data_IF_547717619821
#
_entry.id   IF_547717619821
#
_cell.length_a   1.000
_cell.length_b   1.000
_cell.length_c   1.000
_cell.angle_alpha   90.00
_cell.angle_beta   90.00
_cell.angle_gamma   90.00
#
_symmetry.space_group_name_H-M   'P 1'
#
loop_
_entity.id
_entity.type
_entity.pdbx_description
1 polymer ?
#
# COMPACT_ATOMS: atom_id res chain seq x y z
N UNK A 1 -45.40 -13.40 63.54
CA UNK A 1 -46.19 -12.58 64.15
C UNK A 1 -44.62 -11.91 65.17
N UNK A 2 -44.69 -10.99 65.18
CA UNK A 2 -43.37 -10.08 66.34
C UNK A 2 -41.66 -10.51 65.98
N UNK A 3 -41.05 -9.52 65.57
CA UNK A 3 -40.01 -8.57 65.60
C UNK A 3 -38.66 -9.16 66.65
N UNK A 4 -37.56 -8.40 66.40
CA UNK A 4 -37.31 -7.29 66.58
C UNK A 4 -35.82 -7.35 65.78
N UNK A 5 -35.27 -5.96 65.63
CA UNK A 5 -33.92 -5.05 64.65
C UNK A 5 -33.13 -5.07 65.44
N UNK A 6 -31.64 -4.61 64.63
CA UNK A 6 -31.01 -4.32 63.96
C UNK A 6 -29.50 -4.44 64.02
N UNK A 7 -28.69 -4.59 62.76
CA UNK A 7 -27.78 -3.74 62.59
C UNK A 7 -26.09 -4.76 62.08
N UNK A 8 -25.70 -4.94 61.42
CA UNK A 8 -24.64 -5.38 61.08
C UNK A 8 -24.09 -4.85 59.93
N UNK A 9 -22.30 -4.69 60.02
CA UNK A 9 -21.48 -3.72 59.55
C UNK A 9 -20.73 -4.99 58.30
N UNK A 10 -19.97 -3.55 57.36
CA UNK A 10 -19.10 -3.71 56.15
C UNK A 10 -17.98 -5.00 56.25
N UNK A 11 -17.54 -5.74 55.68
CA UNK A 11 -16.18 -5.94 55.25
C UNK A 11 -16.28 -6.59 53.55
N UNK A 12 -14.75 -5.86 53.30
CA UNK A 12 -14.14 -6.26 52.15
C UNK A 12 -13.50 -7.32 52.01
N UNK A 13 -13.58 -8.20 50.91
CA UNK A 13 -12.16 -9.02 50.28
C UNK A 13 -11.48 -8.44 49.41
N UNK A 14 -10.50 -8.60 49.49
CA UNK A 14 -9.19 -8.38 48.45
C UNK A 14 -9.05 -9.97 48.11
N UNK A 15 -9.31 -10.04 46.48
CA UNK A 15 -8.17 -11.04 46.06
C UNK A 15 -7.26 -10.47 45.25
N UNK A 16 -5.77 -10.40 45.69
CA UNK A 16 -4.76 -10.06 44.41
C UNK A 16 -4.37 -11.16 43.33
N UNK A 17 -4.75 -11.32 42.46
CA UNK A 17 -3.83 -12.35 41.32
C UNK A 17 -3.40 -11.46 40.13
N UNK A 18 -1.93 -11.14 39.71
CA UNK A 18 -1.05 -10.16 38.82
C UNK A 18 -0.28 -11.21 38.83
N UNK A 19 -0.07 -12.55 38.22
CA UNK A 19 1.53 -12.58 37.71
C UNK A 19 1.53 -11.56 36.06
N UNK A 20 2.80 -10.19 36.54
CA UNK A 20 2.72 -9.38 35.29
C UNK A 20 3.58 -10.45 34.14
N UNK A 21 3.43 -10.34 32.88
CA UNK A 21 4.64 -10.29 32.11
C UNK A 21 5.32 -9.08 32.36
N UNK A 22 6.51 -8.80 32.54
CA UNK A 22 7.63 -7.79 32.86
C UNK A 22 8.27 -7.24 31.01
N UNK A 23 7.65 -5.89 30.98
CA UNK A 23 8.21 -5.52 29.62
C UNK A 23 9.64 -5.03 29.84
N UNK A 24 10.81 -5.78 29.70
CA UNK A 24 12.40 -5.64 29.61
C UNK A 24 12.34 -4.66 28.64
N UNK A 25 13.62 -3.95 29.35
CA UNK A 25 14.27 -2.55 28.85
C UNK A 25 13.78 -2.74 26.88
N UNK A 26 13.51 -1.54 26.42
CA UNK A 26 13.39 -0.97 25.33
C UNK A 26 14.77 -0.47 25.03
N UNK A 27 14.91 -1.04 23.94
CA UNK A 27 16.28 -0.42 23.43
C UNK A 27 16.38 0.28 22.10
N UNK A 28 16.72 0.83 21.31
CA UNK A 28 16.83 2.20 20.86
C UNK A 28 17.90 1.98 19.62
N UNK A 29 17.05 1.32 18.32
CA UNK A 29 17.93 0.80 17.26
C UNK A 29 17.56 1.81 15.98
N UNK A 30 18.72 1.64 14.61
CA UNK A 30 18.13 2.00 13.41
C UNK A 30 17.88 1.05 12.25
N UNK A 31 17.11 1.38 11.53
CA UNK A 31 17.10 -0.07 10.44
C UNK A 31 18.30 0.23 9.71
N UNK A 32 18.28 0.13 8.27
CA UNK A 32 19.15 0.20 7.14
C UNK A 32 19.08 1.34 6.57
N UNK A 33 17.80 1.68 6.86
CA UNK A 33 17.27 3.24 6.17
C UNK A 33 17.52 4.19 6.88
N UNK A 34 17.74 4.38 8.38
CA UNK A 34 18.40 4.99 9.11
C UNK A 34 17.03 5.78 9.77
N UNK A 35 15.71 4.52 9.55
CA UNK A 35 14.70 4.45 10.53
C UNK A 35 15.00 4.14 11.65
N UNK A 36 14.21 5.00 12.97
CA UNK A 36 14.64 4.58 14.03
C UNK A 36 13.61 3.18 14.43
N UNK A 37 13.86 2.36 15.19
CA UNK A 37 12.97 1.46 15.83
C UNK A 37 12.86 1.22 17.43
N UNK A 38 12.09 1.09 17.85
CA UNK A 38 12.10 0.34 19.64
C UNK A 38 11.83 -1.01 19.50
N UNK A 39 12.98 -1.58 20.00
CA UNK A 39 12.70 -3.15 20.35
C UNK A 39 12.16 -3.23 21.84
N UNK A 40 11.37 -3.92 22.13
CA UNK A 40 10.73 -4.30 23.61
C UNK A 40 10.86 -5.94 23.33
N UNK A 41 11.62 -6.98 24.65
CA UNK A 41 11.83 -8.06 25.24
C UNK A 41 10.87 -8.36 25.99
N UNK A 42 9.95 -9.45 26.22
CA UNK A 42 9.64 -10.00 26.84
C UNK A 42 10.06 -10.82 28.04
N UNK A 43 10.20 -10.74 29.40
CA UNK A 43 10.62 -12.02 30.13
C UNK A 43 9.89 -13.62 30.30
N UNK A 44 8.84 -13.05 29.64
CA UNK A 44 8.21 -14.68 29.98
C UNK A 44 7.10 -14.38 28.73
N UNK A 45 6.36 -15.96 28.60
CA UNK A 45 5.36 -16.08 27.76
C UNK A 45 4.16 -15.85 27.63
N UNK A 46 3.80 -14.76 26.94
CA UNK A 46 2.75 -13.75 27.82
C UNK A 46 1.23 -14.74 27.83
N UNK A 47 1.03 -15.76 27.04
CA UNK A 47 -0.08 -16.73 26.67
C UNK A 47 -0.21 -17.70 27.93
N UNK A 48 0.74 -18.49 28.72
CA UNK A 48 0.63 -19.50 29.76
C UNK A 48 -0.37 -18.31 31.16
N UNK A 49 -1.38 -19.30 31.18
CA UNK A 49 -2.21 -18.92 32.45
C UNK A 49 -1.81 -20.37 33.12
N UNK A 50 -0.95 -20.50 34.47
CA UNK A 50 -1.01 -21.47 35.30
C UNK A 50 -1.98 -20.94 36.33
N UNK A 51 -3.04 -21.85 36.54
CA UNK A 51 -3.83 -21.99 37.61
C UNK A 51 -3.55 -22.87 38.85
N UNK A 52 -2.93 -22.43 39.54
CA UNK A 52 -2.32 -23.26 41.08
C UNK A 52 -3.65 -23.58 41.94
N UNK A 53 -3.89 -25.24 41.35
CA UNK A 53 -4.48 -26.03 42.14
C UNK A 53 -4.55 -27.69 41.62
N UNK A 54 -3.76 -28.56 41.78
CA UNK A 54 -3.85 -29.92 41.08
C UNK A 54 -5.45 -30.39 41.48
N UNK A 55 -6.26 -30.19 40.10
CA UNK A 55 -7.16 -30.99 39.50
C UNK A 55 -7.35 -30.89 38.32
N UNK A 56 -7.02 -31.56 37.62
CA UNK A 56 -7.27 -31.96 35.60
C UNK A 56 -8.33 -31.36 35.36
N UNK A 57 -8.99 -30.32 34.82
CA UNK A 57 -10.23 -29.90 34.22
C UNK A 57 -9.35 -29.57 33.07
N UNK A 58 -9.74 -30.36 31.82
CA UNK A 58 -9.48 -29.31 30.51
C UNK A 58 -10.62 -28.49 29.86
N UNK A 59 -10.20 -27.12 30.70
CA UNK A 59 -11.03 -26.08 30.09
C UNK A 59 -10.34 -25.87 28.45
N UNK A 60 -11.54 -26.03 27.87
CA UNK A 60 -11.42 -25.84 26.57
C UNK A 60 -11.77 -24.54 26.40
N UNK A 61 -11.26 -23.70 26.40
CA UNK A 61 -12.00 -22.27 26.33
C UNK A 61 -12.13 -21.75 24.80
N UNK A 62 -13.56 -22.70 24.06
CA UNK A 62 -14.15 -22.60 23.17
C UNK A 62 -14.30 -20.36 22.94
N UNK A 63 -13.53 -19.70 22.41
CA UNK A 63 -13.52 -18.29 21.87
C UNK A 63 -14.06 -18.50 20.20
N UNK A 64 -14.85 -18.43 20.21
CA UNK A 64 -15.22 -18.23 18.51
C UNK A 64 -14.35 -17.20 18.05
N UNK A 65 -13.96 -17.63 16.59
CA UNK A 65 -13.49 -16.86 15.62
C UNK A 65 -13.80 -15.45 15.06
N UNK A 66 -14.49 -14.69 15.52
CA UNK A 66 -15.12 -13.34 15.13
C UNK A 66 -15.25 -12.21 15.47
N UNK A 67 -14.26 -11.56 16.59
CA UNK A 67 -14.50 -10.21 16.56
C UNK A 67 -12.64 -10.32 16.29
N UNK A 68 -12.42 -9.54 15.43
CA UNK A 68 -11.33 -8.74 15.34
C UNK A 68 -11.36 -7.46 15.98
N UNK A 69 -10.72 -6.86 16.72
CA UNK A 69 -10.34 -5.57 17.73
C UNK A 69 -9.70 -4.70 17.12
N UNK A 70 -10.93 -3.99 16.10
CA UNK A 70 -10.04 -2.73 15.85
C UNK A 70 -10.71 -1.11 16.62
N UNK A 71 -9.46 -1.48 16.90
CA UNK A 71 -9.82 0.00 17.92
C UNK A 71 -10.37 1.31 16.82
N UNK A 72 -11.17 1.23 16.64
CA UNK A 72 -11.92 2.76 16.21
C UNK A 72 -11.64 3.83 16.96
N UNK A 73 -10.86 4.90 16.28
CA UNK A 73 -10.90 6.57 17.06
C UNK A 73 -12.29 7.04 15.86
N UNK A 74 -13.20 6.43 16.57
CA UNK A 74 -14.52 7.61 16.04
C UNK A 74 -14.80 8.41 17.31
N UNK A 75 -15.02 9.53 16.54
CA UNK A 75 -15.80 10.71 17.30
C UNK A 75 -17.13 10.11 17.67
N UNK A 76 -17.85 9.52 18.94
CA UNK A 76 -19.11 9.23 19.10
C UNK A 76 -19.33 9.85 20.40
N UNK A 77 -19.99 11.18 19.77
CA UNK A 77 -20.74 12.04 21.22
C UNK A 77 -22.16 11.32 20.67
N UNK A 78 -21.77 9.87 21.79
CA UNK A 78 -23.45 9.20 22.30
C UNK A 78 -22.72 8.19 23.48
N UNK A 79 -23.41 8.38 24.70
CA UNK A 79 -22.95 7.20 25.25
C UNK A 79 -22.54 5.71 25.50
N UNK A 80 -21.42 5.17 25.96
CA UNK A 80 -21.11 3.98 25.53
C UNK A 80 -21.21 3.77 27.54
N UNK A 81 -22.41 2.72 27.11
CA UNK A 81 -23.40 1.66 28.66
C UNK A 81 -22.33 0.93 29.78
N UNK A 82 -21.25 0.82 29.17
CA UNK A 82 -20.06 -0.15 30.03
C UNK A 82 -19.50 0.55 31.24
N UNK A 83 -19.31 0.66 32.25
CA UNK A 83 -18.86 1.67 33.30
C UNK A 83 -17.24 0.80 33.55
N UNK A 84 -17.34 -0.56 33.41
CA UNK A 84 -16.18 -1.39 33.46
C UNK A 84 -14.90 -0.82 32.46
N UNK A 85 -15.40 -0.52 31.49
CA UNK A 85 -14.33 -0.11 30.30
C UNK A 85 -13.89 1.46 30.91
N UNK A 86 -14.55 2.13 31.13
CA UNK A 86 -14.19 3.63 32.08
C UNK A 86 -13.01 3.38 33.02
N UNK A 87 -13.28 2.51 33.84
CA UNK A 87 -12.84 2.27 34.89
C UNK A 87 -11.36 1.53 34.52
N UNK A 88 -10.86 0.70 33.52
CA UNK A 88 -9.74 0.56 33.34
C UNK A 88 -9.22 1.16 32.46
N UNK A 89 -9.59 2.41 31.63
CA UNK A 89 -9.06 3.50 30.99
C UNK A 89 -8.36 4.27 31.74
N UNK A 90 -9.44 4.00 32.91
CA UNK A 90 -8.87 5.63 34.19
C UNK A 90 -7.58 5.22 34.77
N UNK A 91 -7.64 3.83 35.06
CA UNK A 91 -6.36 3.35 35.52
C UNK A 91 -5.31 3.26 34.97
N UNK A 92 -5.45 2.90 33.66
CA UNK A 92 -4.40 2.67 33.09
C UNK A 92 -3.52 4.17 32.55
N UNK A 93 -4.61 5.28 32.10
CA UNK A 93 -3.80 6.84 32.70
C UNK A 93 -3.76 7.17 33.73
N UNK A 94 -4.08 6.87 34.36
CA UNK A 94 -3.47 7.18 36.02
C UNK A 94 -2.10 6.86 36.22
N UNK A 95 -1.75 5.95 35.93
CA UNK A 95 -0.36 4.97 35.76
C UNK A 95 0.47 5.45 34.94
N UNK A 96 0.59 6.50 34.15
CA UNK A 96 1.45 6.73 33.10
C UNK A 96 1.49 5.45 32.31
N UNK A 97 0.46 4.66 31.96
CA UNK A 97 0.53 3.32 30.77
C UNK A 97 0.43 3.62 29.47
N UNK A 98 -0.49 4.50 29.50
CA UNK A 98 -0.94 4.82 28.08
C UNK A 98 -1.30 6.73 28.08
N UNK A 99 -0.73 7.24 27.51
CA UNK A 99 -0.86 8.77 27.56
C UNK A 99 -2.33 9.21 26.21
N UNK A 100 -3.03 10.07 27.13
CA UNK A 100 -3.82 10.58 26.15
C UNK A 100 -2.96 11.75 25.22
N UNK A 101 -3.49 11.18 24.32
CA UNK A 101 -2.83 12.06 23.10
C UNK A 101 -2.89 13.83 23.02
N UNK A 102 -1.99 14.63 24.15
CA UNK A 102 -2.44 15.70 24.64
C UNK A 102 -2.46 16.57 23.00
N UNK A 103 -3.49 18.15 23.06
CA UNK A 103 -3.56 19.23 21.52
C UNK A 103 -1.91 19.13 21.35
N UNK A 104 -0.83 19.05 22.42
CA UNK A 104 0.26 19.47 21.81
C UNK A 104 0.92 17.89 21.00
N UNK A 105 0.41 17.00 21.35
CA UNK A 105 0.34 15.85 20.52
C UNK A 105 -0.34 15.65 19.12
N UNK A 106 -0.92 16.49 18.78
CA UNK A 106 -1.82 16.78 17.47
C UNK A 106 -1.27 17.60 16.91
N UNK A 107 -0.27 18.93 17.56
CA UNK A 107 0.72 19.46 16.66
C UNK A 107 1.93 18.69 16.16
N UNK A 108 2.11 18.08 17.39
CA UNK A 108 3.09 17.08 16.50
C UNK A 108 3.39 16.16 15.17
N UNK A 109 1.99 15.57 14.92
CA UNK A 109 1.74 15.01 14.16
C UNK A 109 1.32 15.80 13.29
N UNK A 110 0.80 17.01 12.80
CA UNK A 110 1.12 17.63 11.89
C UNK A 110 2.89 18.36 11.45
N UNK A 111 3.92 18.26 12.21
CA UNK A 111 5.26 18.59 12.72
C UNK A 111 5.81 17.27 12.04
N UNK A 112 5.27 16.09 11.91
CA UNK A 112 5.76 14.53 11.57
C UNK A 112 5.83 14.89 10.02
N UNK A 113 7.65 14.71 9.62
CA UNK A 113 7.68 14.07 8.11
C UNK A 113 6.83 13.26 7.58
N UNK A 114 5.53 13.36 6.74
CA UNK A 114 5.06 12.19 5.85
C UNK A 114 5.47 10.87 5.58
N UNK A 115 5.64 9.88 5.73
CA UNK A 115 6.22 8.80 5.65
C UNK A 115 5.84 8.11 4.11
N UNK A 116 6.73 7.34 3.16
CA UNK A 116 5.96 6.91 2.07
C UNK A 116 4.66 6.44 2.10
N UNK A 117 4.44 5.32 2.85
CA UNK A 117 3.11 5.28 3.25
C UNK A 117 1.84 6.30 3.18
N UNK A 118 2.05 7.41 3.42
CA UNK A 118 1.16 8.48 3.76
C UNK A 118 0.83 9.26 2.15
N UNK A 119 2.28 8.86 1.35
CA UNK A 119 2.41 9.77 0.22
C UNK A 119 1.98 8.98 -1.08
N UNK A 120 1.92 7.36 -1.04
CA UNK A 120 1.41 6.45 -1.52
C UNK A 120 0.64 7.23 -2.89
N UNK A 121 -0.53 7.90 -3.07
CA UNK A 121 -1.23 8.30 -3.76
C UNK A 121 -0.50 9.83 -4.68
N UNK A 122 0.74 10.26 -4.11
CA UNK A 122 1.52 10.99 -5.05
C UNK A 122 2.14 10.36 -6.04
N UNK A 123 2.59 9.23 -6.05
CA UNK A 123 3.36 8.46 -7.07
C UNK A 123 2.86 8.10 -8.24
N UNK A 124 2.06 8.19 -8.42
CA UNK A 124 1.11 7.21 -9.39
C UNK A 124 0.81 8.54 -10.10
N UNK A 125 0.51 8.02 -11.77
CA UNK A 125 -0.59 9.33 -12.85
C UNK A 125 -0.67 7.97 -13.75
N UNK A 126 -2.50 8.82 -14.07
CA UNK A 126 -3.32 7.83 -14.67
C UNK A 126 -2.31 8.43 -16.24
N UNK A 127 -2.57 6.93 -16.80
CA UNK A 127 -2.44 6.73 -18.29
C UNK A 127 -3.24 6.27 -18.94
N UNK A 128 -3.63 7.23 -20.08
CA UNK A 128 -4.65 7.04 -21.49
C UNK A 128 -4.22 6.50 -22.66
N UNK A 129 -4.17 5.62 -23.73
CA UNK A 129 -3.74 5.84 -25.08
C UNK A 129 -4.79 5.35 -25.89
N UNK A 130 -4.13 5.59 -27.25
CA UNK A 130 -5.41 5.45 -28.11
C UNK A 130 -4.79 4.91 -29.73
N UNK A 131 -5.66 4.15 -30.33
CA UNK A 131 -4.91 3.71 -31.64
C UNK A 131 -5.70 4.58 -32.81
N UNK A 132 -6.47 5.48 -32.31
CA UNK A 132 -7.10 6.15 -33.59
C UNK A 132 -6.87 7.89 -33.31
N UNK A 133 -7.00 8.63 -34.32
CA UNK A 133 -6.43 9.87 -34.75
C UNK A 133 -7.50 10.96 -33.77
N UNK A 134 -8.88 10.28 -33.37
CA UNK A 134 -9.82 11.34 -32.23
C UNK A 134 -9.33 11.18 -31.61
N UNK A 135 -8.53 11.00 -30.70
CA UNK A 135 -7.98 11.08 -29.34
C UNK A 135 -9.22 10.30 -28.23
N UNK A 136 -9.71 9.27 -28.76
CA UNK A 136 -10.93 8.60 -27.69
C UNK A 136 -9.23 7.24 -26.78
N UNK A 137 -9.58 7.45 -25.83
CA UNK A 137 -9.10 6.26 -25.03
C UNK A 137 -9.67 4.59 -25.49
N UNK A 138 -8.88 4.01 -25.82
CA UNK A 138 -8.85 2.79 -25.82
C UNK A 138 -8.29 2.06 -25.23
N UNK A 139 -7.18 2.51 -24.12
CA UNK A 139 -6.51 1.63 -23.36
C UNK A 139 -6.57 3.29 -21.70
N UNK A 140 -6.51 2.15 -20.91
CA UNK A 140 -6.22 3.54 -19.88
C UNK A 140 -5.48 2.25 -18.39
N UNK A 141 -4.43 3.13 -18.02
CA UNK A 141 -3.48 2.39 -17.54
C UNK A 141 -2.94 3.10 -16.11
N UNK A 142 -2.23 2.73 -14.96
CA UNK A 142 -1.33 3.41 -14.02
C UNK A 142 -0.22 3.10 -14.36
N UNK A 143 0.47 4.23 -14.27
CA UNK A 143 1.83 4.59 -14.48
C UNK A 143 2.56 5.21 -13.15
N UNK A 144 3.87 5.15 -12.56
CA UNK A 144 4.39 5.85 -11.51
C UNK A 144 5.35 6.60 -11.97
N UNK A 145 6.09 7.15 -10.45
CA UNK A 145 6.90 7.96 -10.22
C UNK A 145 8.38 7.27 -10.27
N UNK A 146 9.58 7.15 -11.08
CA UNK A 146 10.99 6.98 -10.42
C UNK A 146 11.91 7.01 -11.08
N UNK A 147 12.55 7.35 -9.94
CA UNK A 147 14.10 8.18 -10.38
C UNK A 147 15.05 7.16 -10.14
N UNK A 148 15.58 6.87 -11.64
CA UNK A 148 16.64 5.91 -11.53
C UNK A 148 18.21 6.79 -11.53
N UNK A 149 18.88 6.23 -9.93
CA UNK A 149 19.83 6.71 -10.22
C UNK A 149 21.33 6.44 -10.94
N UNK A 150 21.58 7.13 -11.83
CA UNK A 150 23.01 6.67 -13.01
C UNK A 150 24.58 7.47 -12.55
N UNK A 151 25.23 6.76 -12.34
CA UNK A 151 26.00 7.45 -11.51
C UNK A 151 25.76 8.92 -10.20
N UNK A 152 25.84 9.83 -10.92
CA UNK A 152 25.39 11.40 -9.86
C UNK A 152 23.97 11.48 -10.55
N UNK A 153 23.44 11.25 -11.28
CA UNK A 153 22.15 11.40 -11.83
C UNK A 153 21.71 10.96 -12.16
N UNK A 154 19.82 11.40 -12.01
CA UNK A 154 18.40 10.64 -11.30
C UNK A 154 17.89 10.85 -12.53
N UNK A 155 17.64 10.16 -13.11
CA UNK A 155 16.76 10.01 -14.69
C UNK A 155 15.49 9.10 -14.07
N UNK A 156 14.63 10.45 -14.16
CA UNK A 156 12.80 10.29 -14.21
C UNK A 156 12.35 9.52 -14.79
N UNK A 157 11.55 8.46 -14.18
CA UNK A 157 10.92 7.47 -15.22
C UNK A 157 9.12 7.62 -15.18
N UNK A 158 8.33 7.41 -16.20
CA UNK A 158 7.07 6.52 -15.63
C UNK A 158 7.24 5.44 -15.65
N UNK A 159 7.23 4.34 -14.90
CA UNK A 159 6.84 3.29 -15.12
C UNK A 159 5.70 2.66 -15.17
N UNK A 160 5.38 1.44 -16.01
CA UNK A 160 4.28 1.22 -16.62
C UNK A 160 4.16 -0.14 -17.07
N UNK A 161 2.78 -0.97 -17.85
CA UNK A 161 2.51 -2.24 -18.32
C UNK A 161 3.51 -1.71 -19.51
N UNK A 162 3.92 -2.75 -20.37
CA UNK A 162 3.96 -2.58 -21.91
C UNK A 162 2.49 -2.49 -22.83
N UNK A 163 1.64 -3.31 -22.26
CA UNK A 163 0.43 -3.52 -22.97
C UNK A 163 -0.56 -2.71 -22.43
N UNK A 164 -0.48 -1.13 -21.65
CA UNK A 164 -1.29 -0.05 -21.29
C UNK A 164 -0.55 0.85 -22.91
N UNK A 165 0.24 0.62 -23.37
CA UNK A 165 1.07 1.38 -24.42
C UNK A 165 0.80 0.70 -25.65
N UNK A 166 0.42 -0.40 -25.86
CA UNK A 166 0.76 -0.99 -26.84
C UNK A 166 -0.27 -0.94 -28.15
N UNK A 167 0.43 -1.20 -29.43
CA UNK A 167 -0.22 -0.85 -30.92
C UNK A 167 -0.78 1.06 -30.27
N UNK A 168 -0.36 1.83 -29.50
CA UNK A 168 -1.15 2.88 -29.45
C UNK A 168 -0.29 4.34 -30.24
N UNK A 169 -1.03 4.94 -30.74
CA UNK A 169 -0.60 6.07 -31.87
C UNK A 169 -0.45 7.43 -30.92
N UNK A 170 -1.30 7.41 -29.54
CA UNK A 170 -0.43 8.79 -28.96
C UNK A 170 -0.91 7.87 -27.19
N UNK A 171 -0.28 9.14 -26.57
CA UNK A 171 -0.28 8.51 -25.23
C UNK A 171 -0.75 9.87 -24.22
N UNK A 172 -1.32 9.97 -23.38
CA UNK A 172 -1.79 10.75 -22.37
C UNK A 172 -1.65 10.80 -21.04
N UNK A 173 -1.54 11.83 -20.19
CA UNK A 173 -0.99 11.67 -18.71
C UNK A 173 -1.84 12.85 -18.06
N UNK A 174 -2.43 12.28 -17.33
CA UNK A 174 -2.82 13.34 -16.57
C UNK A 174 -2.27 13.76 -15.03
N UNK A 175 -1.40 14.62 -15.11
CA UNK A 175 -0.44 15.35 -14.20
C UNK A 175 -1.28 16.02 -13.30
N UNK A 176 -0.63 16.24 -12.02
CA UNK A 176 -1.17 16.86 -10.92
C UNK A 176 0.13 18.28 -10.88
N UNK A 177 -0.34 19.30 -10.40
CA UNK A 177 0.43 20.60 -10.62
C UNK A 177 0.87 20.20 -9.20
N UNK A 178 2.31 21.03 -9.05
CA UNK A 178 2.79 21.67 -7.92
C UNK A 178 3.03 23.14 -7.64
N UNK A 179 2.57 23.51 -6.47
CA UNK A 179 2.78 25.02 -6.75
C UNK A 179 4.48 25.53 -5.88
N UNK A 180 4.36 27.17 -5.83
CA UNK A 180 5.66 27.17 -5.30
C UNK A 180 5.79 27.02 -3.94
N UNK A 181 5.25 26.53 -3.46
CA UNK A 181 5.72 25.75 -1.81
C UNK A 181 6.14 24.52 -2.00
N UNK A 182 6.30 23.76 -3.32
CA UNK A 182 6.59 22.31 -3.20
C UNK A 182 5.65 21.36 -2.91
N UNK A 183 4.06 21.65 -2.81
CA UNK A 183 3.38 21.14 -2.61
C UNK A 183 2.61 20.78 -3.48
N UNK A 184 2.15 19.85 -3.60
CA UNK A 184 0.71 19.09 -4.98
C UNK A 184 -0.60 19.54 -4.21
N UNK A 185 -1.46 20.38 -5.98
CA UNK A 185 -2.45 21.16 -5.88
C UNK A 185 -3.54 20.35 -5.84
N UNK A 186 -4.17 20.19 -5.12
CA UNK A 186 -5.61 19.46 -5.35
C UNK A 186 -6.66 19.92 -5.82
N UNK A 187 -6.47 20.15 -7.68
CA UNK A 187 -7.49 20.31 -8.58
C UNK A 187 -7.49 19.47 -9.51
N UNK A 188 -8.32 19.42 -10.73
CA UNK A 188 -8.36 18.58 -11.87
C UNK A 188 -6.94 18.45 -12.71
N UNK A 189 -6.54 17.19 -13.03
CA UNK A 189 -5.22 17.15 -13.72
C UNK A 189 -5.15 17.89 -15.01
N UNK A 190 -4.18 18.61 -15.65
CA UNK A 190 -3.58 19.02 -16.98
C UNK A 190 -3.49 17.82 -17.89
N UNK A 191 -4.13 17.24 -18.54
CA UNK A 191 -3.93 16.32 -19.80
C UNK A 191 -3.05 16.78 -20.40
N UNK A 192 -2.08 15.80 -20.73
CA UNK A 192 -0.60 16.40 -21.53
C UNK A 192 -0.54 15.28 -22.08
N UNK A 193 -0.94 15.35 -23.77
CA UNK A 193 -1.16 14.02 -24.70
C UNK A 193 0.09 14.59 -25.78
N UNK A 194 0.64 13.50 -26.23
CA UNK A 194 1.78 13.38 -27.07
C UNK A 194 1.48 12.53 -28.07
N UNK A 195 2.20 11.88 -29.49
CA UNK A 195 2.00 11.01 -30.06
C UNK A 195 3.56 9.88 -29.26
N UNK A 196 3.27 8.79 -29.47
CA UNK A 196 4.15 7.95 -28.58
C UNK A 196 5.26 7.80 -29.75
N UNK A 197 5.45 8.23 -31.10
CA UNK A 197 7.04 8.38 -31.84
C UNK A 197 8.30 9.53 -30.74
N UNK A 198 6.79 10.47 -30.48
CA UNK A 198 8.03 11.66 -29.20
C UNK A 198 7.91 11.17 -27.80
N UNK A 199 7.62 10.21 -27.27
CA UNK A 199 8.08 9.25 -26.16
C UNK A 199 9.20 8.54 -26.48
N UNK A 200 10.44 9.41 -25.37
CA UNK A 200 11.38 7.88 -25.33
C UNK A 200 11.09 6.77 -24.64
N UNK A 201 10.59 5.69 -25.00
CA UNK A 201 10.63 4.54 -23.98
C UNK A 201 11.78 3.51 -23.58
N UNK A 202 11.75 2.54 -22.56
CA UNK A 202 12.83 2.10 -22.62
C UNK A 202 11.71 0.69 -21.94
N UNK A 203 11.75 0.12 -23.00
CA UNK A 203 10.67 -1.60 -22.96
C UNK A 203 11.66 -2.69 -22.42
N UNK A 204 11.23 -3.39 -21.20
CA UNK A 204 12.09 -4.19 -20.34
C UNK A 204 12.78 -5.43 -21.60
N UNK A 205 14.08 -5.36 -21.33
CA UNK A 205 15.18 -6.33 -22.02
C UNK A 205 14.53 -7.63 -22.31
N UNK A 206 13.73 -8.39 -21.04
CA UNK A 206 13.30 -9.45 -21.36
C UNK A 206 11.91 -9.28 -21.72
N UNK A 207 11.15 -10.11 -23.01
CA UNK A 207 10.10 -9.52 -23.83
C UNK A 207 8.94 -10.38 -23.13
N UNK A 208 9.16 -11.67 -22.10
CA UNK A 208 8.37 -11.97 -21.44
C UNK A 208 7.67 -10.96 -19.83
N UNK A 209 8.71 -10.45 -19.42
CA UNK A 209 8.74 -9.31 -18.55
C UNK A 209 7.73 -7.75 -19.00
N UNK A 210 6.35 -7.51 -18.63
CA UNK A 210 5.60 -6.27 -18.81
C UNK A 210 5.56 -5.38 -18.35
N UNK A 211 6.85 -4.69 -18.54
CA UNK A 211 7.48 -3.42 -17.90
C UNK A 211 8.15 -2.51 -18.91
N UNK A 212 7.40 -1.04 -19.02
CA UNK A 212 8.36 -0.44 -19.42
C UNK A 212 8.47 1.26 -19.00
N UNK A 213 9.30 1.59 -19.11
CA UNK A 213 9.78 3.08 -18.36
C UNK A 213 9.82 4.23 -19.64
N UNK A 214 9.11 5.18 -19.19
CA UNK A 214 8.96 6.32 -20.28
C UNK A 214 9.62 7.35 -19.77
N UNK A 215 10.52 7.93 -20.20
CA UNK A 215 11.21 9.33 -20.10
C UNK A 215 10.40 10.48 -19.54
N UNK A 216 10.31 10.98 -18.45
CA UNK A 216 9.72 12.25 -17.35
C UNK A 216 9.80 13.21 -18.12
N UNK A 217 11.78 13.75 -17.83
CA UNK A 217 12.10 15.23 -18.16
C UNK A 217 11.77 15.17 -19.37
N UNK A 218 11.49 14.97 -20.69
CA UNK A 218 10.86 16.37 -21.65
C UNK A 218 9.82 16.31 -21.70
N UNK A 219 9.11 16.10 -20.90
CA UNK A 219 7.48 16.34 -20.92
C UNK A 219 7.25 17.23 -19.52
N UNK A 220 8.21 16.65 -18.53
CA UNK A 220 8.11 17.89 -17.60
C UNK A 220 9.01 19.32 -18.19
N UNK A 221 10.10 19.48 -18.37
CA UNK A 221 10.81 20.59 -19.30
C UNK A 221 9.60 21.09 -20.09
N UNK A 222 8.90 20.44 -21.11
CA UNK A 222 7.91 21.28 -21.39
C UNK A 222 6.79 22.01 -20.95
N UNK A 223 6.12 21.29 -19.93
CA UNK A 223 5.27 21.83 -18.81
C UNK A 223 5.70 22.96 -18.62
N UNK A 224 6.91 22.98 -17.90
CA UNK A 224 7.96 23.91 -16.97
C UNK A 224 7.74 25.25 -17.76
N UNK A 225 7.91 25.24 -18.95
CA UNK A 225 7.90 26.08 -20.09
C UNK A 225 6.83 26.36 -20.19
N UNK A 226 5.42 25.90 -20.00
CA UNK A 226 4.04 27.07 -19.37
C UNK A 226 3.52 27.62 -17.92
N UNK A 227 4.53 27.23 -17.21
CA UNK A 227 4.81 27.41 -16.32
C UNK A 227 4.29 26.43 -15.17
N UNK A 228 3.71 24.83 -15.45
CA UNK A 228 3.02 24.29 -14.93
C UNK A 228 3.90 23.15 -14.44
N UNK A 229 4.69 23.26 -13.15
CA UNK A 229 5.63 22.32 -12.65
C UNK A 229 4.75 21.16 -12.09
N UNK A 230 5.31 19.52 -12.47
CA UNK A 230 4.42 18.59 -12.09
C UNK A 230 4.62 18.31 -10.73
N UNK A 231 3.70 17.69 -10.03
CA UNK A 231 3.73 17.03 -8.48
C UNK A 231 4.09 15.47 -8.97
N UNK A 232 5.48 15.53 -8.80
CA UNK A 232 5.88 13.61 -8.93
C UNK A 232 6.46 13.17 -7.26
N UNK A 233 6.04 12.41 -6.88
CA UNK A 233 6.58 11.62 -5.95
C UNK A 233 7.52 10.77 -6.66
N UNK A 234 8.85 10.92 -6.52
CA UNK A 234 9.88 9.74 -7.32
C UNK A 234 9.81 8.42 -6.10
N UNK A 235 9.56 7.12 -6.60
CA UNK A 235 10.32 6.40 -6.12
C UNK A 235 11.37 5.80 -6.28
N UNK A 236 12.54 5.03 -5.95
CA UNK A 236 13.60 4.83 -6.25
C UNK A 236 13.93 2.88 -5.61
N UNK A 237 15.30 2.48 -6.42
CA UNK A 237 15.64 1.42 -5.49
C UNK A 237 15.61 1.49 -3.85
N UNK A 238 15.70 2.29 -3.16
CA UNK A 238 15.67 2.46 -1.99
C UNK A 238 13.96 2.32 -1.19
N UNK A 239 13.05 2.61 -2.11
CA UNK A 239 12.09 2.14 -1.76
C UNK A 239 11.73 0.32 -2.49
N UNK A 240 12.63 -0.39 -2.22
CA UNK A 240 12.43 -1.94 -2.36
C UNK A 240 12.82 -2.43 -0.82
N UNK A 241 12.72 -3.45 -0.46
CA UNK A 241 12.73 -4.50 0.13
C UNK A 241 14.02 -4.61 0.76
N UNK A 242 15.24 -4.33 1.68
CA UNK A 242 16.60 -4.89 1.84
C UNK A 242 16.93 -6.29 1.99
N UNK A 243 17.45 -6.62 1.21
CA UNK A 243 17.61 -8.49 0.81
C UNK A 243 17.37 -9.31 2.19
N UNK A 244 17.63 -8.64 3.29
CA UNK A 244 17.42 -9.60 4.70
C UNK A 244 16.25 -9.53 5.04
N UNK A 245 15.06 -8.43 4.52
CA UNK A 245 13.85 -8.21 4.24
C UNK A 245 13.04 -9.84 3.47
N UNK A 246 13.17 -9.46 2.55
CA UNK A 246 13.03 -10.58 1.64
C UNK A 246 12.06 -11.52 1.72
N UNK A 247 12.89 -12.57 2.60
CA UNK A 247 12.42 -13.84 3.04
C UNK A 247 11.19 -13.57 4.47
N UNK A 248 11.48 -12.44 4.95
CA UNK A 248 10.57 -12.61 5.75
C UNK A 248 9.12 -11.87 5.55
N UNK A 249 8.93 -10.91 3.99
CA UNK A 249 8.05 -10.74 3.66
C UNK A 249 7.15 -12.10 2.78
N UNK A 250 6.10 -13.01 3.57
CA UNK A 250 5.89 -14.05 3.37
C UNK A 250 3.93 -13.85 3.03
N UNK A 251 2.91 -14.82 2.55
CA UNK A 251 2.20 -15.08 2.15
C UNK A 251 1.10 -14.20 2.92
N UNK A 252 0.38 -13.45 3.20
CA UNK A 252 -0.92 -12.99 4.19
C UNK A 252 0.29 -11.61 4.53
N UNK A 253 1.41 -11.29 4.25
CA UNK A 253 1.45 -9.96 4.11
C UNK A 253 0.43 -8.46 3.71
N UNK A 254 0.10 -7.49 4.43
CA UNK A 254 -0.75 -6.69 4.34
C UNK A 254 -0.04 -5.98 3.07
N UNK A 255 -0.80 -5.56 1.55
CA UNK A 255 -0.17 -5.18 0.57
C UNK A 255 -1.13 -3.39 0.75
N UNK A 256 -0.68 -2.47 0.08
CA UNK A 256 -1.81 -2.12 -0.99
C UNK A 256 -0.74 -1.31 -2.44
N UNK A 257 -2.36 -1.05 -2.90
CA UNK A 257 -2.18 -0.58 -4.12
C UNK A 257 -2.53 0.26 -4.61
N UNK A 258 -1.99 1.92 -5.33
CA UNK A 258 -2.43 2.67 -5.62
C UNK A 258 -2.55 2.96 -7.10
N UNK A 259 -3.60 3.35 -7.72
CA UNK A 259 -3.66 3.86 -8.82
C UNK A 259 -5.18 3.87 -9.38
N UNK A 260 -5.38 3.65 -10.32
CA UNK A 260 -6.88 4.91 -11.23
C UNK A 260 -7.68 3.33 -11.88
N UNK A 261 -8.70 2.51 -10.92
CA UNK A 261 -9.00 0.92 -11.27
C UNK A 261 -10.44 1.29 -12.18
N UNK A 262 -10.70 1.18 -13.53
CA UNK A 262 -11.98 1.80 -13.95
C UNK A 262 -11.70 3.11 -14.67
N UNK A 263 -10.73 3.24 -14.54
CA UNK A 263 -10.61 5.11 -14.61
C UNK A 263 -11.01 6.00 -13.77
N UNK A 264 -11.71 5.33 -12.92
CA UNK A 264 -11.84 6.05 -11.67
C UNK A 264 -10.74 6.84 -10.90
N UNK A 265 -11.27 8.02 -10.43
CA UNK A 265 -10.96 8.89 -9.66
C UNK A 265 -11.24 9.50 -8.84
N UNK A 266 -10.72 10.09 -8.46
CA UNK A 266 -11.08 11.83 -7.69
C UNK A 266 -11.22 12.85 -8.96
N UNK A 267 -11.81 13.36 -9.67
CA UNK A 267 -11.75 14.05 -10.19
C UNK A 267 -11.38 15.55 -10.14
N UNK A 268 -11.83 15.79 -9.31
CA UNK A 268 -12.03 17.25 -8.45
C UNK A 268 -10.55 17.57 -7.95
N UNK A 269 -9.86 16.32 -7.45
CA UNK A 269 -8.50 16.25 -6.73
C UNK A 269 -7.33 15.93 -7.39
N UNK A 270 -7.73 15.24 -8.23
CA UNK A 270 -6.74 14.15 -9.23
C UNK A 270 -5.99 13.40 -8.30
N UNK A 271 -6.83 12.38 -7.51
CA UNK A 271 -6.25 11.80 -6.55
C UNK A 271 -6.47 10.14 -7.31
N UNK A 272 -6.03 9.28 -7.15
CA UNK A 272 -6.10 7.65 -7.42
C UNK A 272 -6.61 7.20 -6.39
N UNK A 273 -7.06 6.31 -6.44
CA UNK A 273 -7.79 4.69 -5.67
C UNK A 273 -6.96 4.33 -4.94
N UNK A 274 -7.05 4.63 -3.50
CA UNK A 274 -5.73 3.62 -2.83
C UNK A 274 -6.36 2.04 -1.92
N UNK A 275 -6.26 0.88 -2.38
CA UNK A 275 -6.74 -0.34 -2.00
C UNK A 275 -5.70 -1.51 -1.32
N UNK A 276 -6.05 -2.00 -0.07
CA UNK A 276 -5.52 -2.69 0.27
C UNK A 276 -6.07 -4.15 0.29
N UNK A 277 -4.98 -4.98 0.47
CA UNK A 277 -5.26 -6.42 0.36
C UNK A 277 -3.96 -7.12 1.30
N UNK A 278 -4.02 -8.30 0.54
CA UNK A 278 -2.78 -9.71 0.90
C UNK A 278 -1.63 -9.86 -0.24
N UNK A 279 -0.38 -10.01 0.07
CA UNK A 279 0.64 -11.05 -0.70
C UNK A 279 -0.59 -12.61 -0.81
N UNK A 280 -0.55 -13.25 -1.54
CA UNK A 280 -0.98 -14.56 -1.87
C UNK A 280 0.29 -15.44 -1.84
N UNK A 281 1.77 -15.20 -2.68
CA UNK A 281 2.85 -16.06 -2.73
C UNK A 281 3.85 -15.16 -1.93
N UNK A 282 4.75 -16.13 -1.46
CA UNK A 282 6.01 -15.67 -1.20
C UNK A 282 6.92 -15.04 -1.63
N UNK A 283 7.34 -13.31 -1.34
CA UNK A 283 8.19 -12.42 -2.14
C UNK A 283 9.64 -13.52 -2.68
N UNK A 284 10.05 -13.95 -1.75
CA UNK A 284 11.67 -15.01 -2.27
C UNK A 284 11.00 -15.85 -2.96
N UNK A 285 9.78 -16.26 -3.43
CA UNK A 285 9.02 -17.15 -4.64
C UNK A 285 8.59 -16.58 -6.01
N UNK A 286 9.19 -17.38 -7.04
CA UNK A 286 8.95 -17.10 -8.28
C UNK A 286 7.55 -17.98 -8.77
N UNK A 287 6.31 -16.73 -9.11
CA UNK A 287 5.20 -17.64 -9.70
C UNK A 287 4.83 -18.47 -10.98
N UNK A 288 5.09 -19.66 -10.78
CA UNK A 288 4.82 -20.04 -12.11
C UNK A 288 5.97 -20.36 -12.87
N UNK A 289 7.36 -20.28 -12.32
CA UNK A 289 8.87 -19.82 -12.92
C UNK A 289 9.04 -18.68 -13.40
N UNK A 290 7.87 -17.87 -13.34
CA UNK A 290 7.78 -16.25 -13.87
C UNK A 290 8.81 -15.46 -12.30
N UNK A 291 9.26 -13.98 -12.44
CA UNK A 291 9.97 -13.96 -11.36
C UNK A 291 8.27 -12.48 -11.09
N UNK A 292 7.37 -12.84 -10.76
CA UNK A 292 6.14 -12.76 -10.56
C UNK A 292 5.75 -12.86 -9.02
N UNK A 293 4.66 -12.08 -8.29
CA UNK A 293 4.34 -12.48 -7.47
C UNK A 293 2.33 -12.07 -7.22
N UNK A 294 1.97 -13.28 -6.74
CA UNK A 294 0.20 -12.72 -6.69
C UNK A 294 0.15 -12.11 -5.46
N UNK A 295 -1.14 -11.71 -5.55
CA UNK A 295 -1.64 -10.59 -4.71
C UNK A 295 -3.23 -10.55 -4.53
N UNK A 296 -3.70 -11.18 -3.61
CA UNK A 296 -5.28 -10.89 -3.24
C UNK A 296 -6.08 -9.53 -3.11
N UNK A 297 -6.35 -8.71 -4.06
CA UNK A 297 -7.10 -7.51 -3.93
C UNK A 297 -7.77 -7.09 -5.01
N UNK A 298 -8.56 -5.99 -5.21
CA UNK A 298 -9.50 -6.10 -5.98
C UNK A 298 -9.08 -5.60 -7.43
N UNK A 299 -8.60 -5.99 -8.14
CA UNK A 299 -7.68 -5.89 -10.17
C UNK A 299 -9.06 -5.44 -10.95
N UNK A 300 -9.09 -4.24 -11.21
CA UNK A 300 -10.19 -4.05 -12.05
C UNK A 300 -9.64 -3.51 -13.79
N UNK A 301 -9.91 -3.26 -14.57
CA UNK A 301 -9.70 -2.72 -15.98
C UNK A 301 -8.84 -1.41 -15.19
N UNK A 302 -7.67 -0.77 -16.03
CA UNK A 302 -6.95 0.70 -15.39
C UNK A 302 -6.36 0.63 -14.14
N UNK A 303 -6.21 -0.86 -13.46
CA UNK A 303 -5.12 -0.57 -12.25
C UNK A 303 -4.14 -1.28 -13.06
N UNK A 304 -3.72 -2.07 -14.18
CA UNK A 304 -2.25 -2.20 -15.26
C UNK A 304 -1.34 -1.07 -14.72
N UNK A 305 0.06 -1.64 -14.54
CA UNK A 305 1.03 -0.43 -14.06
C UNK A 305 0.79 -0.07 -12.43
N UNK A 306 -0.46 -0.03 -12.08
CA UNK A 306 0.10 0.17 -10.48
C UNK A 306 0.88 -0.47 -9.43
N UNK A 307 1.62 0.12 -8.81
CA UNK A 307 2.69 -0.29 -7.75
C UNK A 307 1.89 -1.21 -6.46
N UNK A 308 2.51 -1.81 -6.31
CA UNK A 308 2.37 -2.64 -4.99
C UNK A 308 3.50 -2.73 -3.84
N UNK A 309 2.47 -2.33 -2.88
CA UNK A 309 3.70 -2.07 -1.87
C UNK A 309 3.47 -2.76 -0.46
N UNK A 310 4.52 -3.72 0.07
CA UNK A 310 4.19 -4.47 1.32
C UNK A 310 4.51 -3.05 2.12
N UNK A 311 3.08 -3.37 3.22
CA UNK A 311 2.55 -2.75 3.87
C UNK A 311 3.18 -3.16 5.43
N UNK A 312 3.87 -2.36 6.30
CA UNK A 312 3.86 -2.58 7.68
C UNK A 312 3.19 -1.58 8.44
N UNK A 313 2.71 -2.01 9.32
CA UNK A 313 1.71 -1.11 10.22
C UNK A 313 3.17 -0.44 11.30
N UNK A 314 3.10 0.55 12.18
CA UNK A 314 3.74 0.99 13.16
C UNK A 314 3.90 -0.08 14.17
N UNK A 315 3.43 -1.62 14.30
CA UNK A 315 3.71 -2.39 15.21
C UNK A 315 3.75 -3.86 14.54
N UNK A 316 5.40 -4.30 14.30
CA UNK A 316 5.67 -5.30 14.30
C UNK A 316 6.11 -6.32 15.05
N UNK A 317 5.38 -7.62 15.49
CA UNK A 317 5.78 -8.82 16.11
C UNK A 317 7.35 -9.08 15.32
N UNK A 318 8.25 -9.28 15.97
CA UNK A 318 9.88 -9.93 15.91
C UNK A 318 9.55 -11.38 16.30
N UNK A 319 10.71 -11.93 15.70
CA UNK A 319 11.05 -13.14 16.51
C UNK A 319 11.85 -13.23 17.67
N UNK A 320 11.06 -13.94 18.56
CA UNK A 320 11.64 -13.40 19.81
C UNK A 320 10.32 -13.05 20.95
N UNK A 321 9.01 -13.17 20.79
CA UNK A 321 7.97 -12.36 21.68
C UNK A 321 8.86 -10.62 21.95
N UNK A 322 9.03 -10.42 21.15
CA UNK A 322 9.51 -8.85 21.31
C UNK A 322 8.48 -7.77 19.94
N UNK A 323 8.29 -6.92 20.11
CA UNK A 323 7.46 -5.87 19.30
C UNK A 323 8.56 -5.05 18.65
N UNK A 324 8.73 -4.78 17.43
CA UNK A 324 9.34 -3.62 17.08
C UNK A 324 8.16 -2.11 16.66
N UNK A 325 8.64 -1.48 17.23
CA UNK A 325 7.52 0.38 16.93
C UNK A 325 8.63 1.00 16.20
N UNK A 326 8.15 1.23 15.18
CA UNK A 326 8.19 2.08 14.09
C UNK A 326 7.80 3.55 14.28
N UNK A 327 8.61 4.63 14.17
CA UNK A 327 7.51 6.09 14.41
C UNK A 327 6.71 6.03 12.97
N UNK A 328 7.02 5.54 12.35
CA UNK A 328 5.73 5.92 10.95
C UNK A 328 5.66 3.96 10.05
N UNK A 329 4.56 4.14 9.81
CA UNK A 329 3.92 2.70 8.65
C UNK A 329 5.07 2.89 7.85
N UNK A 330 5.37 1.70 7.29
CA UNK A 330 6.86 1.43 6.70
C UNK A 330 6.22 0.95 5.08
N UNK A 331 6.21 1.32 4.06
CA UNK A 331 5.99 0.87 2.81
C UNK A 331 7.06 0.74 2.13
N UNK A 332 7.36 -0.19 1.33
CA UNK A 332 8.22 -1.12 0.30
C UNK A 332 7.46 -1.68 -0.97
N UNK A 333 8.20 -1.02 -2.03
CA UNK A 333 7.89 -1.47 -3.35
C UNK A 333 8.35 -2.86 -3.62
N UNK A 334 7.18 -3.76 -4.07
CA UNK A 334 7.42 -5.24 -4.11
C UNK A 334 7.05 -5.58 -5.88
N UNK A 335 5.99 -4.97 -6.48
CA UNK A 335 5.66 -5.42 -7.47
C UNK A 335 5.13 -4.08 -8.55
N UNK A 336 4.71 -4.52 -9.36
CA UNK A 336 4.00 -3.77 -10.55
C UNK A 336 2.79 -4.56 -11.00
N UNK A 337 1.30 -4.22 -10.77
CA UNK A 337 0.51 -5.03 -10.83
C UNK A 337 0.37 -4.62 -12.95
N UNK A 338 0.64 -6.49 -13.51
CA UNK A 338 0.29 -6.66 -15.23
C UNK A 338 -0.59 -7.20 -15.29
N UNK A 339 -1.68 -8.36 -14.74
CA UNK A 339 -2.69 -8.99 -14.95
C UNK A 339 -3.50 -9.92 -13.36
N UNK A 340 -4.46 -10.21 -14.18
CA UNK A 340 -5.23 -11.31 -12.92
C UNK A 340 -6.10 -12.21 -13.78
N UNK A 341 -6.53 -13.35 -13.06
CA UNK A 341 -7.61 -14.31 -13.47
C UNK A 341 -8.88 -13.77 -13.70
N UNK A 342 -9.50 -13.98 -14.90
CA UNK A 342 -10.59 -13.50 -15.24
C UNK A 342 -11.78 -14.86 -15.46
N UNK A 343 -12.73 -15.11 -14.80
CA UNK A 343 -13.57 -16.49 -15.51
C UNK A 343 -14.92 -15.55 -16.17
N UNK A 344 -15.15 -16.07 -17.08
CA UNK A 344 -16.45 -15.74 -17.97
C UNK A 344 -17.50 -16.72 -17.21
N UNK A 345 -18.56 -16.02 -17.00
CA UNK A 345 -19.95 -16.28 -16.04
C UNK A 345 -20.65 -16.39 -17.70
N UNK A 346 -20.84 -17.64 -18.02
CA UNK A 346 -21.97 -17.92 -19.72
C UNK A 346 -23.93 -17.48 -18.74
N UNK A 347 -24.10 -16.80 -18.72
CA UNK A 347 -25.63 -16.61 -18.70
C UNK A 347 -26.57 -16.95 -20.26
N UNK A 348 -27.39 -17.82 -20.14
CA UNK A 348 -28.09 -17.77 -21.21
C UNK A 348 -29.56 -17.12 -21.13
N UNK A 349 -29.79 -16.06 -21.98
CA UNK A 349 -31.20 -15.77 -22.16
C UNK A 349 -32.10 -16.46 -22.85
N UNK A 350 -33.24 -16.86 -21.75
CA UNK A 350 -33.89 -17.56 -22.46
C UNK A 350 -35.28 -16.71 -22.88
N UNK A 351 -35.37 -16.00 -23.68
CA UNK A 351 -36.26 -15.56 -24.26
C UNK A 351 -37.36 -16.22 -25.12
N UNK A 352 -38.98 -16.45 -24.71
CA UNK A 352 -39.84 -17.18 -25.26
C UNK A 352 -39.80 -16.30 -26.88
N UNK A 353 -40.77 -17.33 -27.59
CA UNK A 353 -39.99 -17.37 -29.07
C UNK A 353 -40.51 -16.47 -29.98
N UNK A 354 -39.09 -15.64 -30.61
CA UNK A 354 -39.37 -15.35 -31.93
C UNK A 354 -37.80 -15.63 -32.85
N UNK A 355 -38.11 -15.65 -33.79
CA UNK A 355 -37.01 -15.68 -34.85
C UNK A 355 -35.89 -14.97 -34.76
N UNK A 356 -34.96 -14.89 -34.01
CA UNK A 356 -33.53 -14.06 -34.27
C UNK A 356 -32.33 -14.88 -33.96
N UNK A 357 -31.22 -14.69 -34.21
CA UNK A 357 -30.03 -15.18 -33.88
C UNK A 357 -29.24 -13.91 -32.78
N UNK A 358 -29.01 -14.99 -31.49
CA UNK A 358 -29.15 -14.62 -30.23
C UNK A 358 -27.96 -13.89 -30.49
N UNK A 359 -27.27 -12.40 -29.93
CA UNK A 359 -26.38 -11.83 -29.38
C UNK A 359 -25.68 -12.64 -28.11
N UNK A 360 -24.39 -13.49 -28.03
CA UNK A 360 -23.99 -13.84 -27.09
C UNK A 360 -23.44 -13.14 -26.05
N UNK A 361 -24.07 -13.03 -24.79
CA UNK A 361 -23.63 -11.69 -23.78
C UNK A 361 -22.56 -12.89 -22.87
N UNK A 362 -21.33 -12.46 -23.04
CA UNK A 362 -19.93 -12.83 -22.19
C UNK A 362 -20.05 -11.76 -20.78
N UNK A 363 -20.11 -12.28 -20.03
CA UNK A 363 -19.75 -11.08 -18.72
C UNK A 363 -18.73 -11.87 -17.99
N UNK A 364 -17.07 -10.90 -17.97
CA UNK A 364 -16.30 -11.34 -17.19
C UNK A 364 -16.36 -10.76 -15.56
N UNK A 365 -16.20 -11.78 -14.88
CA UNK A 365 -16.27 -11.83 -13.30
C UNK A 365 -14.82 -11.87 -13.48
N UNK A 366 -14.35 -11.07 -12.24
CA UNK A 366 -13.22 -10.81 -11.76
C UNK A 366 -12.44 -11.47 -10.45
N UNK A 367 -11.36 -12.47 -10.24
CA UNK A 367 -11.31 -13.09 -9.31
C UNK A 367 -10.47 -12.21 -8.27
N UNK A 368 -11.07 -11.09 -7.79
CA UNK A 368 -9.83 -10.54 -7.30
C UNK A 368 -8.38 -10.90 -6.65
N UNK A 369 -8.06 -11.45 -7.33
CA UNK A 369 -6.16 -12.21 -7.88
C UNK A 369 -5.44 -11.28 -8.75
N UNK A 370 -3.97 -10.42 -8.20
CA UNK A 370 -3.31 -9.76 -9.20
C UNK A 370 -2.05 -10.42 -9.11
N UNK A 371 -1.49 -10.80 -10.47
CA UNK A 371 -0.42 -10.97 -10.98
C UNK A 371 0.55 -9.89 -11.08
N UNK A 372 1.42 -9.42 -10.50
CA UNK A 372 2.53 -8.56 -10.41
C UNK A 372 3.90 -9.03 -10.45
N UNK A 373 4.73 -8.09 -11.39
CA UNK A 373 6.39 -8.49 -12.00
C UNK A 373 6.98 -7.79 -10.74
N UNK A 374 7.74 -8.95 -10.00
CA UNK A 374 8.59 -8.29 -9.17
C UNK A 374 9.16 -7.23 -8.92
N UNK A 375 9.19 -5.85 -8.19
CA UNK A 375 9.73 -4.55 -8.42
C UNK A 375 11.45 -4.49 -9.23
N UNK A 376 11.75 -5.62 -8.42
CA UNK A 376 13.66 -5.30 -8.86
C UNK A 376 13.74 -5.23 -10.40
N UNK A 377 13.41 -5.41 -11.03
CA UNK A 377 12.91 -6.08 -12.75
C UNK A 377 13.06 -4.51 -13.02
N UNK A 378 12.59 -3.52 -12.75
CA UNK A 378 12.86 -2.28 -12.99
C UNK A 378 14.11 -1.67 -13.25
N UNK A 379 14.98 -2.50 -12.81
CA UNK A 379 16.68 -1.75 -12.63
C UNK A 379 17.22 -2.67 -13.84
N UNK A 380 16.43 -3.65 -14.15
CA UNK A 380 17.15 -4.37 -15.57
C UNK A 380 16.25 -3.15 -17.19
N UNK A 381 16.26 -2.02 -16.86
CA UNK A 381 16.04 -1.11 -17.81
C UNK A 381 17.47 -0.28 -17.91
N UNK A 382 17.99 -0.31 -16.74
CA UNK A 382 19.47 0.76 -16.73
C UNK A 382 20.18 0.73 -17.82
N UNK A 383 20.62 -0.54 -18.42
CA UNK A 383 21.90 -0.50 -19.47
C UNK A 383 21.19 -0.27 -20.33
N UNK A 384 19.63 -0.02 -20.80
CA UNK A 384 19.44 0.92 -22.34
C UNK A 384 19.48 2.26 -21.94
N UNK A 385 19.39 2.38 -20.61
CA UNK A 385 19.17 4.12 -20.13
C UNK A 385 20.56 4.56 -20.39
N UNK A 386 21.38 3.65 -19.75
CA UNK A 386 22.43 4.38 -19.46
C UNK A 386 23.63 4.47 -21.22
N UNK A 387 23.05 3.39 -22.15
CA UNK A 387 23.69 3.18 -23.24
C UNK A 387 23.10 4.60 -24.00
N UNK A 388 21.67 4.80 -24.01
CA UNK A 388 21.08 6.09 -24.52
C UNK A 388 21.85 7.64 -23.95
N UNK A 389 22.18 7.80 -23.47
CA UNK A 389 23.14 8.97 -21.89
C UNK A 389 24.10 9.16 -22.71
N UNK A 390 25.11 7.50 -23.22
CA UNK A 390 26.00 7.78 -23.84
C UNK A 390 25.89 8.41 -25.25
N UNK A 391 25.25 7.58 -25.46
CA UNK A 391 24.91 8.34 -27.53
C UNK A 391 24.82 9.28 -27.70
N UNK A 392 23.77 10.21 -26.33
CA UNK A 392 23.55 11.58 -26.35
C UNK A 392 24.13 12.55 -25.81
N UNK A 393 25.53 11.86 -25.18
CA UNK A 393 26.63 12.65 -25.01
C UNK A 393 27.46 12.64 -25.71
N UNK A 394 27.73 11.65 -26.33
CA UNK A 394 28.44 10.86 -27.53
C UNK A 394 28.01 11.90 -28.91
N UNK A 395 26.86 12.35 -29.11
CA UNK A 395 26.32 13.28 -29.99
C UNK A 395 26.37 14.52 -29.89
N UNK A 396 26.88 15.05 -28.76
CA UNK A 396 27.33 16.34 -28.51
C UNK A 396 28.30 17.32 -28.12
N UNK A 397 29.10 16.46 -29.48
CA UNK A 397 30.78 17.18 -29.61
C UNK A 397 30.60 17.68 -30.94
N UNK A 398 30.32 19.34 -31.19
CA UNK A 398 30.99 20.10 -31.88
C UNK A 398 30.51 21.53 -31.88
#
# INVERSE_FOLDING_TARGET
>A
MISTLPGMWRSKIHHRFISRPAIGNLVSHRDVLGHPYFVARWTQDPWRLTLPNNRSSKAVANWAPEESFVLDFVHSTSECPDDTKRFYFRQLCKKGEIEMRTPEAMEHDRSRKPSLADQLNHTVVRITSGKTIDYMPQSSGTGFFYGMKIDNIVIALIITNKHVISDALWLRFDFARMNEQKRRVLEPSRPYTLPISDAILFPHPDPDVDIVGIALNPMKEHLLKDGYNIAERLLSAENFPPVYLIPQIQASQPVLMSGFPNSLRDEANNLPILRRGILSTNLSTNYKGKQNIVVDIAVYPGSSGSPIFAYFDQLRPSKEFSIALFESPIAYLIGILHSGPTTNARGRLVTAPAPTEYPRTETTIMMHLGYAAKAHLIEDLRPQIEQRIKDEGAASPS
#
